data_IF_750314996166
#
_entry.id   IF_750314996166
#
_cell.length_a   1.000
_cell.length_b   1.000
_cell.length_c   1.000
_cell.angle_alpha   90.00
_cell.angle_beta   90.00
_cell.angle_gamma   90.00
#
_symmetry.space_group_name_H-M   'P 1'
#
loop_
_entity.id
_entity.type
_entity.pdbx_description
1 polymer ?
#
# COMPACT_ATOMS: atom_id res chain seq x y z
N UNK A 1 8.68 -35.10 -13.63
CA UNK A 1 9.84 -33.71 -13.65
C UNK A 1 9.05 -32.33 -14.13
N UNK A 2 8.78 -31.93 -12.78
CA UNK A 2 7.98 -30.76 -13.19
C UNK A 2 8.54 -29.71 -13.68
N UNK A 3 7.81 -28.86 -15.09
CA UNK A 3 8.36 -27.83 -15.88
C UNK A 3 8.09 -26.94 -15.15
N UNK A 4 9.35 -26.10 -14.53
CA UNK A 4 9.36 -25.10 -13.53
C UNK A 4 9.40 -24.29 -14.60
N UNK A 5 8.76 -23.86 -15.83
CA UNK A 5 8.90 -22.90 -16.87
C UNK A 5 6.86 -22.43 -16.39
N UNK A 6 6.83 -22.68 -15.11
CA UNK A 6 5.86 -21.50 -15.38
C UNK A 6 5.96 -20.17 -15.04
N UNK A 7 6.13 -19.50 -16.62
CA UNK A 7 5.75 -18.23 -17.17
C UNK A 7 4.69 -17.88 -16.19
N UNK A 8 5.20 -17.32 -14.82
CA UNK A 8 4.37 -16.09 -14.43
C UNK A 8 3.88 -14.84 -15.59
N UNK A 9 3.27 -15.15 -16.64
CA UNK A 9 2.54 -14.00 -16.66
C UNK A 9 1.33 -14.35 -16.40
N UNK A 10 1.62 -13.48 -15.28
CA UNK A 10 0.16 -12.98 -14.80
C UNK A 10 0.05 -11.87 -15.88
N UNK A 11 -1.40 -12.45 -16.35
CA UNK A 11 -2.02 -11.77 -17.50
C UNK A 11 -2.71 -11.15 -16.15
N UNK A 12 -2.46 -10.32 -15.61
CA UNK A 12 -3.04 -8.71 -15.13
C UNK A 12 -2.98 -8.04 -16.63
N UNK A 13 -4.19 -8.51 -17.06
CA UNK A 13 -4.49 -8.61 -18.70
C UNK A 13 -4.20 -7.26 -19.32
N UNK A 14 -2.99 -7.73 -20.47
CA UNK A 14 -3.19 -6.38 -21.47
C UNK A 14 -4.59 -5.65 -21.47
N UNK A 15 -4.59 -4.95 -20.79
CA UNK A 15 -6.25 -3.90 -21.11
C UNK A 15 -4.90 -3.11 -21.74
N UNK A 16 -5.24 -3.32 -23.09
CA UNK A 16 -4.43 -2.46 -24.61
C UNK A 16 -4.69 -0.97 -24.08
N UNK A 17 -5.51 -0.82 -23.15
CA UNK A 17 -6.41 1.40 -23.02
C UNK A 17 -5.37 1.54 -21.90
N UNK A 18 -4.17 1.01 -20.99
CA UNK A 18 -3.58 1.84 -20.25
C UNK A 18 -2.18 1.48 -20.74
N UNK A 19 -1.89 3.29 -21.18
CA UNK A 19 -0.08 3.51 -22.15
C UNK A 19 0.97 3.50 -21.12
N UNK A 20 0.51 3.19 -19.96
CA UNK A 20 1.80 2.40 -18.91
C UNK A 20 1.79 0.99 -18.14
N UNK A 21 2.97 0.75 -18.56
CA UNK A 21 2.99 -0.90 -17.89
C UNK A 21 3.04 -1.11 -16.13
N UNK A 22 2.12 -1.94 -15.36
CA UNK A 22 1.89 -1.94 -14.14
C UNK A 22 3.37 -1.97 -13.36
N UNK A 23 4.06 -2.60 -13.84
CA UNK A 23 5.35 -2.85 -13.15
C UNK A 23 5.90 -1.78 -13.53
N UNK A 24 6.26 -0.92 -14.10
CA UNK A 24 6.13 0.86 -14.50
C UNK A 24 6.42 1.92 -13.31
N UNK A 25 4.82 1.44 -13.00
CA UNK A 25 4.32 1.74 -11.99
C UNK A 25 4.47 1.65 -10.58
N UNK A 26 4.79 0.19 -10.74
CA UNK A 26 5.02 -0.04 -9.23
C UNK A 26 6.47 0.12 -9.13
N UNK A 27 7.34 0.08 -10.08
CA UNK A 27 8.93 0.87 -9.59
C UNK A 27 9.14 2.32 -9.72
N UNK A 28 8.22 3.11 -10.33
CA UNK A 28 8.10 4.64 -9.97
C UNK A 28 7.81 5.08 -8.92
N UNK A 29 6.58 3.98 -8.26
CA UNK A 29 6.47 3.74 -6.44
C UNK A 29 7.52 3.79 -5.38
N UNK A 30 8.40 2.47 -5.93
CA UNK A 30 9.44 2.64 -5.49
C UNK A 30 10.52 3.05 -5.42
N UNK A 31 11.04 4.09 -6.65
CA UNK A 31 11.76 5.09 -6.92
C UNK A 31 11.13 6.40 -5.49
N UNK A 32 10.08 6.62 -5.95
CA UNK A 32 9.02 7.99 -5.77
C UNK A 32 9.58 7.83 -3.78
N UNK A 33 9.03 6.32 -3.24
CA UNK A 33 8.89 6.39 -1.81
C UNK A 33 10.97 6.35 -1.05
N UNK A 34 11.51 6.33 -2.06
CA UNK A 34 13.10 5.81 -1.61
C UNK A 34 13.42 6.98 -1.89
N UNK A 35 13.20 7.95 -2.90
CA UNK A 35 13.36 9.65 -2.71
C UNK A 35 12.87 10.28 -1.88
N UNK A 36 11.96 9.99 -1.65
CA UNK A 36 11.09 10.80 0.05
C UNK A 36 12.02 10.45 1.25
N UNK A 37 12.05 8.69 1.19
CA UNK A 37 13.10 8.86 2.45
C UNK A 37 14.35 9.47 2.71
N UNK A 38 14.88 9.30 1.26
CA UNK A 38 16.38 9.80 1.48
C UNK A 38 16.24 11.65 1.55
N UNK A 39 15.71 12.36 0.94
CA UNK A 39 15.11 13.28 0.87
C UNK A 39 14.43 14.39 2.30
N UNK A 40 13.79 13.31 3.22
CA UNK A 40 13.90 14.35 4.77
C UNK A 40 15.28 14.66 5.00
N UNK A 41 15.35 15.35 6.55
CA UNK A 41 16.34 15.89 7.01
C UNK A 41 17.13 14.90 7.63
N UNK A 42 18.07 14.79 7.45
CA UNK A 42 19.56 13.98 8.19
C UNK A 42 19.35 13.98 9.53
N UNK A 43 18.65 14.73 10.41
CA UNK A 43 18.88 14.92 11.50
C UNK A 43 17.71 14.10 11.95
N UNK A 44 16.36 13.74 11.22
CA UNK A 44 15.37 13.00 11.04
C UNK A 44 15.64 11.36 11.27
N UNK A 45 15.55 10.79 12.74
CA UNK A 45 15.94 9.26 12.65
C UNK A 45 15.64 8.14 11.82
N UNK A 46 16.11 7.62 11.15
CA UNK A 46 15.55 6.17 10.04
C UNK A 46 13.52 5.68 10.45
N UNK A 47 13.49 5.42 11.49
CA UNK A 47 12.25 5.27 12.32
C UNK A 47 11.30 6.04 12.30
N UNK A 48 11.42 6.82 12.16
CA UNK A 48 10.46 8.22 12.06
C UNK A 48 10.62 8.80 10.59
N UNK A 49 11.30 8.37 9.98
CA UNK A 49 11.28 8.78 8.47
C UNK A 49 10.29 7.22 7.87
N UNK A 50 10.48 6.22 8.50
CA UNK A 50 9.97 5.29 7.85
C UNK A 50 8.24 5.43 8.23
N UNK A 51 7.68 6.11 9.43
CA UNK A 51 6.44 6.63 10.05
C UNK A 51 5.57 7.52 9.00
N UNK A 52 6.40 8.32 8.80
CA UNK A 52 6.47 9.87 7.77
C UNK A 52 5.98 8.59 6.39
N UNK A 53 6.71 8.16 5.79
CA UNK A 53 6.49 7.56 4.75
C UNK A 53 5.00 6.38 4.17
N UNK A 54 4.93 5.99 6.04
CA UNK A 54 3.94 4.93 5.96
C UNK A 54 2.58 6.05 5.93
N UNK A 55 2.52 7.14 6.79
CA UNK A 55 1.24 7.78 7.38
C UNK A 55 1.36 8.95 5.51
N UNK A 56 1.99 8.76 4.69
CA UNK A 56 1.96 9.61 3.14
C UNK A 56 1.07 8.19 2.16
N UNK A 57 1.70 7.21 2.31
CA UNK A 57 0.93 6.14 1.73
C UNK A 57 -0.24 5.55 2.20
N UNK A 58 -0.27 5.79 3.83
CA UNK A 58 -2.04 6.04 3.72
C UNK A 58 -3.12 6.30 3.84
N UNK A 59 -2.56 7.87 3.86
CA UNK A 59 -3.53 9.00 3.09
C UNK A 59 -3.66 8.56 2.12
N UNK A 60 -2.84 8.10 1.24
CA UNK A 60 -2.86 8.24 -0.42
C UNK A 60 -4.35 7.25 -0.67
N UNK A 61 -3.53 5.83 0.27
CA UNK A 61 -4.82 4.84 0.25
C UNK A 61 -6.46 5.17 0.78
N UNK A 62 -6.44 5.65 1.56
CA UNK A 62 -7.74 5.90 1.87
C UNK A 62 -8.20 7.12 1.46
N UNK A 63 -7.48 7.86 0.56
CA UNK A 63 -8.10 9.10 -0.23
C UNK A 63 -8.73 8.46 -1.48
N UNK A 64 -7.73 7.21 -2.18
CA UNK A 64 -7.94 6.52 -3.12
C UNK A 64 -9.64 5.41 -2.87
N UNK A 65 -9.67 4.90 -1.99
CA UNK A 65 -10.58 4.13 -1.53
C UNK A 65 -11.85 4.96 -0.99
N UNK A 66 -11.57 6.29 -0.79
CA UNK A 66 -12.34 7.23 -0.60
C UNK A 66 -13.12 7.87 -1.85
N UNK A 67 -12.45 8.08 -2.86
CA UNK A 67 -12.60 8.53 -4.16
C UNK A 67 -13.23 7.76 -5.39
N UNK A 68 -13.42 6.35 -4.47
CA UNK A 68 -13.80 4.99 -5.29
C UNK A 68 -15.37 4.80 -4.70
N UNK A 69 -15.34 5.18 -2.93
CA UNK A 69 -16.84 4.52 -2.58
C UNK A 69 -17.63 5.99 -3.13
N UNK A 70 -17.54 7.09 -3.07
CA UNK A 70 -18.27 8.28 -3.82
C UNK A 70 -18.17 8.50 -4.79
N UNK A 71 -17.72 7.82 -5.97
CA UNK A 71 -17.60 7.33 -7.29
C UNK A 71 -18.53 6.18 -7.74
N UNK A 72 -18.42 5.51 -7.43
CA UNK A 72 -18.96 3.70 -7.78
C UNK A 72 -19.76 3.80 -6.64
N UNK A 73 -20.80 2.84 -7.16
CA UNK A 73 -21.73 2.27 -5.90
C UNK A 73 -20.60 0.56 -6.21
N UNK A 74 -20.67 0.22 -4.96
CA UNK A 74 -19.83 -1.05 -4.36
C UNK A 74 -20.67 -2.11 -5.05
N UNK A 75 -20.58 -2.22 -6.34
CA UNK A 75 -21.29 -3.60 -6.43
C UNK A 75 -19.82 -4.86 -6.55
N UNK A 76 -19.76 -5.84 -5.08
CA UNK A 76 -19.37 -6.86 -4.93
C UNK A 76 -19.63 -8.36 -6.25
N UNK A 77 -20.49 -7.88 -7.17
CA UNK A 77 -21.08 -8.51 -8.22
C UNK A 77 -19.60 -7.91 -9.53
N UNK A 78 -19.57 -6.90 -9.12
CA UNK A 78 -18.45 -6.03 -10.41
C UNK A 78 -16.82 -5.92 -10.25
N UNK A 79 -16.82 -7.52 -9.14
CA UNK A 79 -15.24 -6.98 -8.35
C UNK A 79 -14.21 -6.87 -9.50
N UNK A 80 -14.41 -7.81 -10.80
CA UNK A 80 -13.16 -7.65 -11.55
C UNK A 80 -13.07 -6.45 -12.48
N UNK A 81 -13.97 -5.52 -12.19
CA UNK A 81 -14.28 -4.32 -12.68
C UNK A 81 -13.35 -3.11 -12.10
N UNK A 82 -13.36 -3.88 -10.70
CA UNK A 82 -12.15 -3.19 -9.93
C UNK A 82 -10.91 -3.69 -9.35
N UNK A 83 -10.31 -4.48 -10.15
CA UNK A 83 -8.98 -4.87 -10.52
C UNK A 83 -8.25 -5.17 -11.90
N UNK A 84 -9.01 -4.36 -13.04
CA UNK A 84 -8.58 -4.45 -14.33
C UNK A 84 -8.03 -2.97 -14.47
N UNK A 85 -8.02 -2.14 -13.41
CA UNK A 85 -7.57 -0.84 -13.29
C UNK A 85 -8.84 -0.03 -13.76
N UNK A 86 -10.22 -0.76 -13.53
CA UNK A 86 -11.44 0.41 -14.15
C UNK A 86 -11.25 -0.14 -15.98
N UNK A 87 -12.65 0.25 -16.45
CA UNK A 87 -12.21 0.64 -17.63
C UNK A 87 -11.20 2.27 -17.70
N UNK A 88 -10.94 2.14 -19.39
CA UNK A 88 -9.73 3.72 -19.02
C UNK A 88 -11.12 4.73 -19.25
N UNK A 89 -10.95 5.82 -18.67
CA UNK A 89 -11.84 6.81 -18.39
C UNK A 89 -13.03 6.82 -17.44
N UNK A 90 -13.47 5.78 -17.07
CA UNK A 90 -14.49 5.83 -15.84
C UNK A 90 -13.89 5.76 -14.15
N UNK A 91 -12.93 6.36 -14.10
CA UNK A 91 -11.87 6.88 -12.77
C UNK A 91 -11.68 5.60 -11.88
N UNK A 92 -12.35 4.02 -12.38
CA UNK A 92 -12.01 2.83 -11.76
C UNK A 92 -10.82 2.87 -11.69
N UNK A 93 -9.89 2.80 -12.52
CA UNK A 93 -8.32 3.32 -12.43
C UNK A 93 -7.65 3.52 -11.33
N UNK A 94 -8.28 4.46 -11.04
CA UNK A 94 -7.45 5.02 -10.17
C UNK A 94 -7.52 3.99 -8.66
N UNK A 95 -8.01 3.05 -8.76
CA UNK A 95 -7.97 1.76 -7.74
C UNK A 95 -6.74 1.18 -8.02
N UNK A 96 -6.73 1.01 -9.23
CA UNK A 96 -5.22 0.06 -9.83
C UNK A 96 -4.02 0.94 -9.71
N UNK A 97 -4.19 2.16 -10.14
CA UNK A 97 -3.14 3.16 -9.46
C UNK A 97 -2.63 2.88 -8.46
N UNK A 98 -3.60 3.23 -7.23
CA UNK A 98 -3.56 2.74 -5.80
C UNK A 98 -2.94 1.50 -5.37
N UNK A 99 -3.12 0.70 -6.13
CA UNK A 99 -2.73 -0.89 -5.89
C UNK A 99 -1.19 -1.03 -6.17
N UNK A 100 -0.88 -0.54 -7.33
CA UNK A 100 0.57 -0.34 -7.71
C UNK A 100 1.45 0.42 -7.29
N UNK A 101 0.73 1.31 -6.66
CA UNK A 101 1.70 2.86 -5.58
C UNK A 101 1.94 2.05 -4.11
N UNK A 102 0.75 1.24 -3.27
CA UNK A 102 1.35 0.39 -2.38
C UNK A 102 1.79 -0.87 -2.49
N UNK A 103 1.98 -1.27 -3.42
CA UNK A 103 2.98 -2.47 -3.76
C UNK A 103 4.30 -1.99 -4.13
N UNK A 104 4.09 -1.08 -4.52
CA UNK A 104 5.79 0.16 -4.54
C UNK A 104 6.13 0.31 -3.09
N UNK A 105 5.60 1.00 -2.50
CA UNK A 105 5.59 1.52 -1.00
C UNK A 105 5.74 -0.05 -0.17
N UNK A 106 5.38 -1.04 -0.53
CA UNK A 106 5.90 -2.18 0.54
C UNK A 106 7.11 -2.20 0.58
N UNK A 107 7.48 -2.38 -1.17
CA UNK A 107 8.35 -3.29 -1.24
C UNK A 107 9.91 -2.35 -0.96
N UNK A 108 9.38 -0.67 -0.84
CA UNK A 108 10.47 -0.23 -0.33
C UNK A 108 10.66 0.03 0.51
N UNK A 109 9.48 -0.23 1.79
CA UNK A 109 9.49 -0.17 3.40
C UNK A 109 9.93 -1.70 3.75
N UNK A 110 9.55 -2.61 3.05
CA UNK A 110 10.50 -4.03 3.18
C UNK A 110 11.86 -3.73 3.09
N UNK A 111 12.47 -2.94 2.08
CA UNK A 111 14.26 -2.59 2.00
C UNK A 111 14.20 -1.79 3.06
N UNK A 112 14.00 -0.78 3.39
CA UNK A 112 14.11 -0.47 4.42
C UNK A 112 14.47 -0.86 5.81
N UNK A 113 13.34 -1.63 6.19
CA UNK A 113 13.11 -2.18 6.77
C UNK A 113 14.46 -3.33 7.05
N UNK A 114 15.12 -4.02 6.64
CA UNK A 114 16.31 -4.25 5.44
C UNK A 114 17.73 -3.81 6.14
N UNK A 115 17.71 -2.48 5.73
CA UNK A 115 18.61 -1.56 5.78
C UNK A 115 19.01 -1.41 7.26
N UNK A 116 17.79 -0.94 7.99
CA UNK A 116 18.10 -0.19 9.16
C UNK A 116 17.37 -1.18 10.34
N UNK A 117 17.95 -1.57 11.34
CA UNK A 117 17.22 -1.95 12.50
C UNK A 117 16.30 -0.88 13.15
N UNK A 118 16.83 -0.13 13.26
CA UNK A 118 15.84 0.57 14.25
C UNK A 118 13.97 0.78 13.81
N UNK A 119 13.80 0.25 12.23
CA UNK A 119 12.44 0.49 11.55
C UNK A 119 12.03 -0.89 12.15
N UNK A 120 12.89 -2.23 12.07
CA UNK A 120 12.21 -3.76 12.22
C UNK A 120 11.89 -4.14 13.84
N UNK A 121 10.75 -3.29 14.10
CA UNK A 121 9.90 -4.23 15.31
C UNK A 121 9.74 -5.48 14.32
N UNK A 122 9.29 -5.78 15.59
CA UNK A 122 8.71 -7.96 15.79
C UNK A 122 7.23 -7.57 14.92
N UNK A 123 6.42 -6.63 15.30
CA UNK A 123 4.89 -6.73 14.70
C UNK A 123 5.38 -5.69 12.95
N UNK A 124 5.99 -5.03 13.10
CA UNK A 124 6.03 -4.74 11.43
C UNK A 124 6.43 -5.64 10.69
N UNK A 125 7.32 -6.78 11.17
CA UNK A 125 7.99 -7.58 10.43
C UNK A 125 6.77 -8.70 10.03
N UNK A 126 5.82 -9.04 11.39
CA UNK A 126 4.70 -9.54 11.27
C UNK A 126 3.74 -8.98 10.48
N UNK A 127 3.29 -7.94 10.38
CA UNK A 127 2.40 -7.18 9.52
C UNK A 127 3.03 -7.43 8.24
N UNK A 128 3.90 -7.59 7.85
CA UNK A 128 4.54 -7.53 6.59
C UNK A 128 4.51 -8.84 5.81
N UNK A 129 4.64 -9.76 6.45
CA UNK A 129 4.62 -10.85 6.06
C UNK A 129 3.37 -11.23 5.90
N UNK A 130 2.08 -11.07 6.61
CA UNK A 130 0.67 -11.29 6.90
C UNK A 130 0.36 -10.41 5.29
N UNK A 131 0.99 -9.42 5.80
CA UNK A 131 0.77 -8.69 3.73
C UNK A 131 0.76 -9.78 2.80
N UNK A 132 2.11 -9.56 2.60
CA UNK A 132 2.75 -10.74 1.87
C UNK A 132 1.98 -12.00 1.59
N UNK A 133 1.64 -12.73 2.39
CA UNK A 133 0.80 -13.75 2.58
C UNK A 133 -0.41 -14.01 1.60
N UNK A 134 -0.96 -12.26 2.31
CA UNK A 134 -2.69 -12.32 1.73
C UNK A 134 -2.24 -11.81 0.47
N UNK A 135 -1.44 -11.03 0.10
CA UNK A 135 -1.39 -10.15 -1.35
C UNK A 135 -1.11 -11.81 -2.31
N UNK A 136 -0.08 -12.64 -2.02
CA UNK A 136 0.36 -13.52 -2.64
C UNK A 136 -0.61 -14.51 -2.88
N UNK A 137 -1.17 -15.71 -1.98
CA UNK A 137 -2.62 -16.43 -1.78
C UNK A 137 -3.58 -15.56 -2.64
N UNK A 138 -3.67 -14.07 -2.18
CA UNK A 138 -5.06 -13.50 -2.84
C UNK A 138 -4.53 -13.69 -4.82
N UNK A 139 -3.29 -13.15 -5.13
CA UNK A 139 -3.39 -13.48 -7.05
C UNK A 139 -3.10 -15.04 -6.78
N UNK A 140 -2.55 -16.12 -6.60
CA UNK A 140 -2.98 -17.17 -6.53
C UNK A 140 -4.29 -18.43 -6.57
N UNK A 141 -5.37 -17.55 -5.91
CA UNK A 141 -6.31 -18.03 -5.30
C UNK A 141 -7.40 -17.54 -6.52
N UNK A 142 -6.85 -16.07 -6.89
CA UNK A 142 -7.52 -15.20 -7.98
C UNK A 142 -8.86 -14.30 -6.97
N UNK A 143 -8.41 -14.82 -5.71
CA UNK A 143 -9.29 -14.21 -4.82
C UNK A 143 -8.80 -12.55 -4.01
N UNK A 144 -7.80 -11.93 -4.71
CA UNK A 144 -6.68 -11.28 -4.13
C UNK A 144 -7.10 -10.10 -4.27
N UNK A 145 -8.31 -9.74 -4.84
CA UNK A 145 -9.27 -8.66 -5.04
C UNK A 145 -10.19 -8.22 -3.87
N UNK A 146 -10.67 -8.97 -3.21
CA UNK A 146 -11.06 -8.20 -1.68
C UNK A 146 -10.17 -8.21 -0.76
N UNK A 147 -8.80 -9.39 -0.97
CA UNK A 147 -7.51 -8.60 -0.01
C UNK A 147 -7.02 -8.01 0.00
N UNK A 148 -6.37 -6.93 -1.06
CA UNK A 148 -6.24 -5.62 -1.75
C UNK A 148 -6.86 -4.28 -1.41
N UNK A 149 -8.15 -4.71 -1.40
CA UNK A 149 -9.42 -4.01 -1.17
C UNK A 149 -9.35 -3.90 0.80
N UNK A 150 -9.48 -4.61 1.30
CA UNK A 150 -9.07 -4.86 3.10
C UNK A 150 -7.71 -4.38 3.05
N UNK A 151 -7.00 -4.79 2.33
CA UNK A 151 -5.40 -4.51 2.88
C UNK A 151 -5.18 -2.32 2.83
N UNK A 152 -5.86 -1.92 1.78
CA UNK A 152 -5.53 -0.24 1.30
C UNK A 152 -7.02 -0.28 2.48
N UNK A 153 -7.90 -0.22 2.63
CA UNK A 153 -8.73 -0.11 3.66
C UNK A 153 -8.73 -0.09 4.99
N UNK A 154 -7.42 -1.28 5.71
CA UNK A 154 -6.72 -1.55 6.80
C UNK A 154 -5.73 -0.39 7.02
N UNK A 155 -5.23 0.49 6.16
CA UNK A 155 -4.51 1.88 6.11
C UNK A 155 -5.19 2.70 6.64
N UNK A 156 -6.46 2.85 6.88
CA UNK A 156 -7.21 3.95 7.52
C UNK A 156 -6.82 3.81 9.02
N UNK A 157 -6.38 2.75 10.15
CA UNK A 157 -6.06 2.82 11.19
C UNK A 157 -4.25 3.10 11.61
N UNK A 158 -3.16 2.76 10.42
CA UNK A 158 -2.20 3.38 10.13
C UNK A 158 -1.52 4.94 10.32
N UNK A 159 -2.71 5.64 10.10
CA UNK A 159 -2.33 7.00 10.15
C UNK A 159 -2.18 8.02 11.51
N UNK A 160 -3.39 7.30 12.48
CA UNK A 160 -3.26 8.24 13.88
C UNK A 160 -2.51 6.93 14.39
N UNK A 161 -2.17 5.76 14.16
CA UNK A 161 -0.74 4.34 14.91
C UNK A 161 0.15 5.45 14.71
N UNK A 162 0.49 5.89 13.36
CA UNK A 162 1.91 6.45 13.05
C UNK A 162 2.08 7.44 13.56
N UNK A 163 1.04 8.85 13.77
CA UNK A 163 1.15 10.04 13.99
C UNK A 163 1.16 9.78 15.88
N UNK A 164 0.50 9.41 16.60
CA UNK A 164 1.02 9.07 17.94
C UNK A 164 2.40 8.95 18.46
N UNK A 165 3.38 8.04 17.49
CA UNK A 165 4.50 7.43 17.57
C UNK A 165 5.37 8.44 17.49
N UNK A 166 5.12 9.59 16.17
CA UNK A 166 5.86 10.64 15.77
C UNK A 166 5.53 11.39 16.85
N UNK A 167 4.27 11.65 17.60
CA UNK A 167 4.33 12.94 18.52
C UNK A 167 4.39 12.34 20.27
N UNK A 168 5.08 10.97 20.26
CA UNK A 168 4.83 10.61 21.52
C UNK A 168 5.59 11.48 22.96
N UNK A 169 6.55 12.52 22.03
CA UNK A 169 7.11 13.32 23.45
C UNK A 169 5.90 14.71 23.74
N UNK A 170 4.90 14.86 22.84
CA UNK A 170 3.48 15.92 23.26
C UNK A 170 2.44 14.84 23.81
N UNK A 171 2.14 14.72 25.07
CA UNK A 171 1.43 14.03 25.36
C UNK A 171 -0.22 14.77 25.14
N UNK A 172 -0.48 15.49 25.05
CA UNK A 172 -1.61 15.64 24.23
C UNK A 172 -2.44 15.54 23.16
N UNK A 173 -0.78 15.64 22.22
CA UNK A 173 -1.29 15.21 20.75
C UNK A 173 -1.14 13.59 21.00
N UNK A 174 0.09 12.99 21.47
CA UNK A 174 -0.02 11.28 21.85
C UNK A 174 -1.46 11.16 21.92
N UNK A 175 -1.95 11.46 23.16
CA UNK A 175 -3.66 11.04 23.62
C UNK A 175 -4.66 10.98 22.74
N UNK A 176 -4.55 12.50 21.80
CA UNK A 176 -5.54 12.51 20.89
C UNK A 176 -5.36 11.07 19.84
N UNK A 177 -4.18 11.23 19.36
CA UNK A 177 -3.73 9.74 18.36
C UNK A 177 -4.06 8.80 18.77
N UNK A 178 -3.63 8.38 19.89
CA UNK A 178 -4.06 7.05 20.70
C UNK A 178 -5.48 7.17 20.61
N UNK A 179 -6.72 8.19 20.90
CA UNK A 179 -7.77 7.70 20.74
C UNK A 179 -8.01 7.62 19.61
N UNK A 180 -8.27 8.46 18.29
CA UNK A 180 -8.59 8.63 17.14
C UNK A 180 -8.35 6.87 16.82
N UNK A 181 -7.07 6.45 17.35
CA UNK A 181 -7.23 4.78 16.66
C UNK A 181 -7.93 4.19 17.27
N UNK A 182 -8.41 4.26 18.38
CA UNK A 182 -9.55 3.43 19.07
C UNK A 182 -10.62 3.80 18.50
N UNK A 183 -11.43 4.53 17.61
CA UNK A 183 -12.55 4.98 17.42
C UNK A 183 -12.64 4.24 15.82
#
# INVERSE_FOLDING_TARGET
MLDITMYIYIDLGSNPSSDFPISSLIFISIIGHSLIFYLLPSSITPLIKSYILSTIHACASVLAVSIFYLRSSINFTQVNRILGGGDKGTHSENMAYSICYSAGYFICDLFIMLCFKSVRSQAAIFHHIVVLIIGVSGVYTRVGHTSHFLMLAEELSTIPLNLKIIYHHRHNIHDFFASLFAI
#
